data_IF_958653517561
#
_entry.id   IF_958653517561
#
_cell.length_a   1.000
_cell.length_b   1.000
_cell.length_c   1.000
_cell.angle_alpha   90.00
_cell.angle_beta   90.00
_cell.angle_gamma   90.00
#
_symmetry.space_group_name_H-M   'P 1'
#
loop_
_entity.id
_entity.type
_entity.pdbx_description
1 polymer ?
#
# COMPACT_ATOMS: atom_id res chain seq x y z
N UNK A 1 21.75 13.48 -20.28
CA UNK A 1 22.97 14.75 -21.02
C UNK A 1 22.31 15.13 -21.99
N UNK A 2 21.52 14.93 -22.96
CA UNK A 2 21.14 15.37 -24.39
C UNK A 2 20.27 16.76 -23.63
N UNK A 3 19.36 16.16 -23.10
CA UNK A 3 18.09 17.46 -22.29
C UNK A 3 18.76 18.23 -21.42
N UNK A 4 20.06 18.38 -20.15
CA UNK A 4 20.44 18.90 -19.58
C UNK A 4 21.30 20.31 -20.07
N UNK A 5 21.47 19.86 -20.96
CA UNK A 5 22.02 21.09 -22.13
C UNK A 5 20.87 21.96 -22.95
N UNK A 6 19.64 21.70 -23.00
CA UNK A 6 18.38 22.54 -23.24
C UNK A 6 18.14 23.06 -22.31
N UNK A 7 18.27 22.93 -21.31
CA UNK A 7 17.95 23.53 -19.62
C UNK A 7 18.87 24.43 -19.45
N UNK A 8 20.00 24.13 -19.69
CA UNK A 8 21.39 25.49 -19.59
C UNK A 8 20.66 26.44 -20.85
N UNK A 9 20.29 25.88 -21.73
CA UNK A 9 20.26 26.90 -23.11
C UNK A 9 18.84 27.74 -22.56
N UNK A 10 17.54 26.94 -22.23
CA UNK A 10 16.64 28.01 -21.83
C UNK A 10 16.86 29.32 -20.45
N UNK A 11 17.81 28.62 -19.32
CA UNK A 11 18.19 29.45 -18.46
C UNK A 11 19.12 30.90 -18.55
N UNK A 12 19.78 30.32 -19.99
CA UNK A 12 20.60 31.45 -20.27
C UNK A 12 19.74 32.73 -21.05
N UNK A 13 18.89 31.85 -21.74
CA UNK A 13 17.63 32.55 -22.96
C UNK A 13 17.04 33.32 -22.09
N UNK A 14 16.09 32.96 -20.92
CA UNK A 14 15.37 33.49 -20.26
C UNK A 14 16.28 34.88 -19.08
N UNK A 15 17.59 34.13 -18.56
CA UNK A 15 18.16 35.02 -17.63
C UNK A 15 18.59 35.81 -18.56
N UNK A 16 18.83 36.27 -20.00
CA UNK A 16 19.52 37.27 -20.34
C UNK A 16 18.53 38.49 -21.12
N UNK A 17 17.84 38.41 -20.72
CA UNK A 17 17.05 39.32 -21.14
C UNK A 17 16.56 40.56 -20.09
N UNK A 18 17.34 40.53 -19.09
CA UNK A 18 17.81 41.67 -18.42
C UNK A 18 19.03 41.71 -18.92
N UNK A 19 19.72 43.02 -19.67
CA UNK A 19 21.00 43.31 -19.39
C UNK A 19 21.26 43.94 -17.60
N UNK A 20 22.86 43.20 -17.67
CA UNK A 20 23.35 43.34 -16.26
C UNK A 20 23.61 44.71 -15.63
N UNK A 21 22.59 45.92 -15.75
CA UNK A 21 22.58 47.03 -16.20
C UNK A 21 21.23 48.10 -15.90
N UNK A 22 20.42 47.31 -15.28
CA UNK A 22 19.27 48.56 -14.58
C UNK A 22 19.81 48.40 -12.74
N UNK A 23 20.95 49.11 -12.53
CA UNK A 23 21.12 49.37 -11.16
C UNK A 23 21.07 51.06 -11.32
N UNK A 24 20.36 51.60 -10.86
CA UNK A 24 19.87 52.81 -10.01
C UNK A 24 21.04 52.65 -9.15
N UNK A 25 21.79 53.14 -9.37
CA UNK A 25 22.90 53.58 -8.29
C UNK A 25 24.40 53.71 -8.47
N UNK A 26 24.97 54.91 -8.27
CA UNK A 26 26.08 55.67 -8.40
C UNK A 26 27.12 53.88 -7.68
N UNK A 27 28.16 53.75 -7.92
CA UNK A 27 29.69 54.43 -7.23
C UNK A 27 30.88 53.26 -8.10
N UNK A 28 31.74 53.93 -8.44
CA UNK A 28 33.42 53.58 -8.93
C UNK A 28 33.41 51.74 -8.51
N UNK A 29 33.69 51.31 -9.42
CA UNK A 29 34.28 50.12 -9.82
C UNK A 29 34.55 49.59 -11.24
N UNK A 30 35.93 49.54 -11.83
CA UNK A 30 36.43 49.48 -13.24
C UNK A 30 36.95 47.84 -13.13
N UNK A 31 36.39 47.56 -13.87
CA UNK A 31 37.33 45.68 -14.01
C UNK A 31 36.90 45.84 -15.87
N UNK A 32 38.31 45.73 -16.00
CA UNK A 32 38.56 45.82 -16.99
C UNK A 32 39.11 43.67 -17.88
N UNK A 33 38.69 43.71 -19.17
CA UNK A 33 39.07 42.83 -20.33
C UNK A 33 38.14 41.71 -19.99
N UNK A 34 37.71 41.48 -21.47
CA UNK A 34 38.48 41.34 -22.79
C UNK A 34 37.33 41.82 -23.79
N UNK A 35 37.71 42.98 -24.56
CA UNK A 35 37.38 43.19 -25.87
C UNK A 35 38.13 42.41 -26.98
N UNK A 36 37.74 41.71 -28.13
CA UNK A 36 37.97 41.36 -29.04
C UNK A 36 36.97 42.63 -30.16
N UNK A 37 37.82 44.04 -31.22
CA UNK A 37 37.06 45.09 -31.88
C UNK A 37 36.47 44.13 -32.38
N UNK A 38 35.25 43.99 -33.17
CA UNK A 38 34.30 43.85 -33.77
C UNK A 38 34.14 44.69 -35.62
N UNK A 39 34.30 44.17 -36.42
CA UNK A 39 34.54 45.41 -37.56
C UNK A 39 33.43 46.58 -37.86
N UNK A 40 34.01 47.88 -38.18
CA UNK A 40 33.05 49.38 -38.21
C UNK A 40 31.85 49.43 -38.81
N UNK A 41 31.17 48.40 -39.07
CA UNK A 41 29.75 48.58 -39.25
C UNK A 41 28.36 47.81 -38.72
N UNK A 42 28.90 48.25 -37.53
CA UNK A 42 27.52 48.29 -36.31
C UNK A 42 27.43 49.25 -35.79
N UNK A 43 27.19 50.48 -36.00
CA UNK A 43 27.18 51.79 -35.57
C UNK A 43 25.33 52.73 -35.38
N UNK A 44 24.84 51.62 -36.11
CA UNK A 44 23.15 52.16 -35.95
C UNK A 44 21.85 50.79 -35.79
N UNK A 45 21.93 50.40 -34.72
CA UNK A 45 21.10 49.53 -34.30
C UNK A 45 20.73 49.77 -32.87
N UNK A 46 19.58 50.13 -32.81
CA UNK A 46 19.06 50.47 -31.22
C UNK A 46 19.08 49.36 -30.12
N UNK A 47 19.04 50.01 -29.17
CA UNK A 47 18.81 48.76 -27.85
C UNK A 47 17.45 47.69 -28.13
N UNK A 48 16.54 48.39 -28.32
CA UNK A 48 15.14 47.38 -28.28
C UNK A 48 15.09 46.93 -29.75
N UNK A 49 15.63 47.15 -30.50
CA UNK A 49 15.52 46.41 -31.91
C UNK A 49 17.01 44.91 -31.42
N UNK A 50 17.77 45.29 -30.92
CA UNK A 50 18.96 44.21 -30.75
C UNK A 50 18.16 43.71 -29.57
N UNK A 51 17.02 43.93 -28.97
CA UNK A 51 16.52 42.64 -27.84
C UNK A 51 15.10 42.13 -28.75
N UNK A 52 14.49 42.87 -29.96
CA UNK A 52 13.46 42.36 -30.49
C UNK A 52 14.09 41.19 -31.54
N UNK A 53 15.21 41.22 -32.05
CA UNK A 53 16.00 40.31 -32.92
C UNK A 53 16.34 39.15 -31.93
N UNK A 54 17.15 39.24 -30.71
CA UNK A 54 16.84 38.12 -30.00
C UNK A 54 15.77 37.33 -29.03
N UNK A 55 14.65 37.97 -29.39
CA UNK A 55 13.46 37.82 -29.24
C UNK A 55 13.17 37.13 -29.63
N UNK A 56 12.81 36.97 -31.64
CA UNK A 56 12.40 36.23 -32.19
C UNK A 56 13.38 35.09 -32.77
N UNK A 57 14.63 35.08 -32.72
CA UNK A 57 15.17 33.81 -32.75
C UNK A 57 15.45 33.09 -31.36
N UNK A 58 14.95 33.44 -30.07
CA UNK A 58 14.45 32.62 -28.94
C UNK A 58 13.00 31.53 -29.37
N UNK A 59 12.05 32.48 -30.01
CA UNK A 59 10.58 32.35 -30.36
C UNK A 59 10.89 30.87 -31.09
N UNK A 60 11.84 31.28 -32.52
CA UNK A 60 11.62 30.26 -33.45
C UNK A 60 12.39 29.00 -32.99
N UNK A 61 13.24 29.21 -32.18
CA UNK A 61 13.68 28.40 -31.15
C UNK A 61 12.75 27.18 -30.39
N UNK A 62 12.25 27.77 -30.13
CA UNK A 62 11.10 27.23 -28.50
C UNK A 62 9.84 26.92 -29.44
N UNK A 63 9.42 27.20 -30.60
CA UNK A 63 8.32 26.98 -31.17
C UNK A 63 8.97 25.56 -31.93
N UNK A 64 10.06 25.68 -32.61
CA UNK A 64 10.86 24.07 -33.18
C UNK A 64 11.10 23.25 -31.98
N UNK A 65 10.92 23.20 -30.44
CA UNK A 65 11.26 22.08 -29.47
C UNK A 65 9.80 21.84 -29.71
N UNK A 66 8.84 22.82 -29.72
CA UNK A 66 7.90 22.70 -28.85
C UNK A 66 6.92 21.80 -30.00
N UNK A 67 6.61 22.48 -31.16
CA UNK A 67 6.43 21.46 -32.22
C UNK A 67 6.22 20.25 -32.47
N UNK A 68 8.06 19.82 -32.40
CA UNK A 68 8.92 18.76 -32.24
C UNK A 68 7.96 17.88 -30.92
N UNK A 69 7.46 18.34 -29.94
CA UNK A 69 6.89 17.56 -29.15
C UNK A 69 5.58 17.12 -29.29
N UNK A 70 4.98 18.63 -29.59
CA UNK A 70 3.10 18.02 -30.19
C UNK A 70 3.20 17.38 -31.01
N UNK A 71 4.19 17.02 -32.22
CA UNK A 71 4.13 16.40 -33.52
C UNK A 71 4.08 14.59 -33.13
N UNK A 72 4.85 14.58 -31.81
CA UNK A 72 5.20 13.11 -31.42
C UNK A 72 4.41 12.56 -30.32
N UNK A 73 3.32 13.50 -30.39
CA UNK A 73 1.98 13.10 -29.10
C UNK A 73 0.85 13.04 -29.88
N UNK A 74 -0.46 12.44 -29.01
CA UNK A 74 -1.85 12.25 -29.56
C UNK A 74 -2.17 12.88 -28.53
N UNK A 75 -2.17 14.41 -28.42
CA UNK A 75 -2.97 15.70 -27.57
C UNK A 75 -4.05 15.58 -28.25
N UNK A 76 -5.45 15.86 -27.52
CA UNK A 76 -6.47 16.32 -28.22
C UNK A 76 -6.67 17.56 -28.18
N UNK A 77 -7.40 17.98 -29.11
CA UNK A 77 -7.49 19.57 -29.59
C UNK A 77 -8.36 19.97 -28.97
N UNK A 78 -8.55 19.60 -27.52
CA UNK A 78 -9.07 20.69 -26.42
C UNK A 78 -8.18 20.56 -24.91
N UNK A 79 -6.97 19.83 -25.28
CA UNK A 79 -6.05 19.62 -24.27
C UNK A 79 -5.51 21.03 -23.82
N UNK A 80 -5.14 21.28 -22.92
CA UNK A 80 -4.91 22.63 -21.91
C UNK A 80 -3.02 22.52 -22.42
N UNK A 81 -2.68 22.13 -22.87
CA UNK A 81 -1.38 21.16 -23.45
C UNK A 81 -1.64 22.39 -25.37
N UNK A 82 -2.50 21.36 -25.54
CA UNK A 82 -2.47 22.34 -27.31
C UNK A 82 -3.17 23.87 -27.04
N UNK A 83 -3.87 24.12 -25.71
CA UNK A 83 -4.62 25.31 -26.01
C UNK A 83 -3.57 26.83 -25.73
N UNK A 84 -2.21 26.18 -25.15
CA UNK A 84 -1.01 27.19 -24.23
C UNK A 84 -0.29 27.04 -26.12
N UNK A 85 -0.19 25.66 -26.31
CA UNK A 85 0.79 25.55 -27.77
C UNK A 85 0.14 26.79 -28.71
N UNK A 86 -1.41 26.27 -29.36
CA UNK A 86 -2.06 27.23 -30.22
C UNK A 86 -1.80 29.16 -29.67
N UNK A 87 -1.81 29.17 -28.12
CA UNK A 87 -1.96 30.89 -28.08
C UNK A 87 -0.37 31.34 -28.24
N UNK A 88 1.07 30.29 -27.77
CA UNK A 88 2.32 30.43 -28.19
C UNK A 88 2.31 30.66 -29.85
N UNK A 89 1.75 29.59 -30.58
CA UNK A 89 1.92 30.31 -31.88
C UNK A 89 1.48 31.62 -32.66
N UNK A 90 0.01 31.64 -32.31
CA UNK A 90 -0.34 33.01 -32.35
C UNK A 90 0.57 34.41 -31.99
N UNK A 91 1.12 34.52 -30.96
CA UNK A 91 1.47 35.23 -30.35
C UNK A 91 3.21 35.24 -30.73
N UNK A 92 3.13 33.82 -31.40
CA UNK A 92 4.48 34.20 -32.28
C UNK A 92 4.38 34.71 -33.64
N UNK A 93 3.22 34.47 -34.33
CA UNK A 93 2.75 35.36 -35.78
C UNK A 93 3.27 36.52 -35.55
N UNK A 94 1.99 37.20 -34.20
CA UNK A 94 1.95 38.56 -34.43
C UNK A 94 3.58 39.33 -33.95
N UNK A 95 4.37 38.82 -32.83
CA UNK A 95 5.44 38.98 -32.63
C UNK A 95 6.38 39.09 -34.14
N UNK A 96 6.70 38.39 -34.75
CA UNK A 96 7.16 38.08 -35.84
C UNK A 96 6.95 39.22 -36.94
N UNK A 97 5.63 39.32 -37.22
CA UNK A 97 5.01 40.61 -37.81
C UNK A 97 5.19 41.96 -37.50
N UNK A 98 5.41 41.88 -36.31
CA UNK A 98 5.48 43.27 -35.79
C UNK A 98 7.26 43.69 -35.72
N UNK A 99 7.92 42.27 -35.69
CA UNK A 99 9.70 42.66 -36.40
C UNK A 99 9.46 42.86 -37.65
N UNK A 100 8.70 42.43 -38.50
CA UNK A 100 8.79 42.41 -40.08
C UNK A 100 8.73 43.81 -40.39
N UNK A 101 7.32 44.54 -39.14
CA UNK A 101 7.10 46.62 -39.66
C UNK A 101 8.22 47.29 -38.80
N UNK A 102 9.32 46.75 -37.91
CA UNK A 102 10.03 47.66 -37.10
C UNK A 102 9.45 47.80 -35.79
N UNK A 103 8.43 47.46 -35.69
CA UNK A 103 7.48 47.79 -34.21
C UNK A 103 8.64 46.69 -33.33
N UNK A 104 9.23 47.21 -32.65
CA UNK A 104 10.37 46.57 -31.71
C UNK A 104 9.70 46.26 -30.54
N UNK A 105 8.32 47.25 -30.39
CA UNK A 105 7.90 47.00 -28.66
C UNK A 105 6.87 46.22 -28.67
N UNK A 106 6.45 45.98 -29.83
CA UNK A 106 5.31 44.87 -29.92
C UNK A 106 6.04 43.43 -30.13
N UNK A 107 7.04 43.51 -30.49
CA UNK A 107 7.59 42.07 -30.69
C UNK A 107 8.46 41.67 -29.65
N UNK A 108 8.86 42.29 -28.77
CA UNK A 108 9.38 42.03 -27.40
C UNK A 108 8.06 41.68 -26.37
N UNK A 109 6.73 42.39 -26.27
CA UNK A 109 5.81 41.92 -25.64
C UNK A 109 5.33 40.73 -26.00
N UNK A 110 4.76 40.89 -27.15
CA UNK A 110 4.12 39.71 -28.02
C UNK A 110 5.04 38.23 -27.81
N UNK A 111 6.43 39.04 -28.36
CA UNK A 111 7.13 37.26 -28.23
C UNK A 111 7.61 36.79 -26.85
N UNK A 112 7.49 38.26 -25.28
CA UNK A 112 7.79 37.21 -24.22
C UNK A 112 6.15 36.37 -23.25
N UNK A 113 5.09 36.95 -24.38
CA UNK A 113 3.86 36.42 -23.66
C UNK A 113 3.84 35.21 -24.63
N UNK A 114 4.36 34.71 -25.93
CA UNK A 114 4.36 33.65 -26.57
C UNK A 114 5.65 32.59 -25.57
N UNK A 115 6.83 32.87 -25.50
CA UNK A 115 7.44 32.69 -24.74
C UNK A 115 7.03 31.72 -22.97
N UNK A 116 6.28 32.56 -22.83
CA UNK A 116 5.61 32.02 -21.35
C UNK A 116 4.41 30.95 -21.55
N UNK A 117 3.75 31.33 -22.52
CA UNK A 117 2.92 29.98 -22.99
C UNK A 117 3.59 28.40 -23.77
N UNK A 118 4.98 28.85 -23.89
CA UNK A 118 5.94 28.19 -24.85
C UNK A 118 6.38 26.75 -23.24
N UNK A 119 6.49 27.72 -22.52
CA UNK A 119 7.16 27.27 -21.27
C UNK A 119 6.09 26.63 -20.29
N UNK A 120 4.60 27.17 -20.38
CA UNK A 120 3.85 26.09 -19.83
C UNK A 120 3.92 24.77 -20.69
N UNK A 121 3.62 24.95 -21.92
CA UNK A 121 3.81 23.76 -22.53
C UNK A 121 4.83 22.93 -22.20
N UNK A 122 5.89 23.14 -22.14
CA UNK A 122 7.33 22.42 -21.85
C UNK A 122 6.94 21.91 -20.54
N UNK A 123 6.79 22.39 -19.37
CA UNK A 123 6.56 21.83 -18.21
C UNK A 123 5.37 21.14 -17.76
N UNK A 124 4.56 20.65 -18.67
CA UNK A 124 3.75 19.52 -18.46
C UNK A 124 4.21 18.86 -19.12
N UNK A 125 5.07 18.64 -19.97
CA UNK A 125 5.79 17.46 -20.35
C UNK A 125 6.72 17.19 -19.51
N UNK A 126 7.63 18.21 -18.45
CA UNK A 126 8.65 17.75 -17.83
C UNK A 126 7.59 16.92 -15.95
N UNK A 127 6.14 17.63 -15.51
CA UNK A 127 6.06 17.05 -14.57
C UNK A 127 5.47 15.79 -14.59
N UNK A 128 4.85 15.67 -15.85
CA UNK A 128 4.00 14.52 -16.46
C UNK A 128 4.81 13.36 -16.03
N UNK A 129 6.64 13.47 -16.27
CA UNK A 129 7.81 12.80 -16.71
C UNK A 129 7.70 11.87 -15.13
N UNK A 130 7.64 12.96 -14.14
CA UNK A 130 8.12 11.95 -12.61
C UNK A 130 7.15 11.27 -12.07
N UNK A 131 6.38 12.18 -11.84
CA UNK A 131 5.01 11.80 -10.96
C UNK A 131 4.03 10.67 -11.52
N UNK A 132 3.68 10.96 -12.91
CA UNK A 132 3.05 9.95 -13.71
C UNK A 132 3.70 8.98 -14.45
N UNK A 133 4.45 8.72 -14.88
CA UNK A 133 5.51 7.69 -15.41
C UNK A 133 5.71 6.37 -14.49
N UNK A 134 5.79 6.88 -12.90
CA UNK A 134 6.45 5.85 -12.24
C UNK A 134 5.31 5.55 -11.06
N UNK A 135 4.36 6.63 -10.36
CA UNK A 135 3.99 6.19 -9.45
C UNK A 135 2.37 5.65 -10.01
N UNK A 136 1.66 6.23 -11.03
CA UNK A 136 0.57 6.11 -11.54
C UNK A 136 0.43 4.91 -12.04
N UNK A 137 1.10 4.29 -12.75
CA UNK A 137 0.92 2.47 -13.54
C UNK A 137 1.00 1.95 -12.03
N UNK A 138 1.58 2.40 -11.24
CA UNK A 138 2.19 1.20 -10.15
C UNK A 138 0.34 0.90 -9.00
N UNK A 139 0.14 2.38 -9.21
CA UNK A 139 -1.20 2.53 -7.79
C UNK A 139 -2.75 1.77 -8.96
N UNK A 140 -2.54 2.37 -9.90
CA UNK A 140 -3.73 1.45 -10.98
C UNK A 140 -3.51 0.06 -10.98
N UNK A 141 -2.16 -0.37 -11.07
CA UNK A 141 -1.83 -1.64 -10.98
C UNK A 141 -2.66 -2.79 -9.70
N UNK A 142 -2.61 -1.54 -8.69
CA UNK A 142 -2.78 -2.22 -7.23
C UNK A 142 -4.07 -1.88 -7.38
N UNK A 143 -5.19 -1.38 -7.60
CA UNK A 143 -6.10 -1.31 -8.24
C UNK A 143 -7.51 -2.51 -8.67
N UNK A 144 -6.23 -3.10 -9.26
CA UNK A 144 -7.06 -4.34 -9.97
C UNK A 144 -7.19 -5.85 -8.31
N UNK A 145 -6.48 -5.72 -8.09
CA UNK A 145 -6.62 -6.59 -6.83
C UNK A 145 -7.69 -5.65 -5.91
N UNK A 146 -7.77 -4.55 -5.69
CA UNK A 146 -8.91 -4.02 -5.24
C UNK A 146 -10.31 -4.20 -5.79
N UNK A 147 -10.28 -3.96 -6.53
CA UNK A 147 -11.51 -4.40 -7.35
C UNK A 147 -12.13 -5.75 -7.20
N UNK A 148 -11.15 -6.33 -7.88
CA UNK A 148 -11.32 -8.00 -7.18
C UNK A 148 -12.23 -8.50 -5.61
N UNK A 149 -11.69 -7.87 -4.72
CA UNK A 149 -11.79 -7.94 -3.11
C UNK A 149 -13.29 -7.28 -3.23
N UNK A 150 -13.61 -6.16 -3.80
CA UNK A 150 -14.57 -5.34 -3.98
C UNK A 150 -15.52 -6.57 -4.76
N UNK A 151 -15.86 -6.80 -5.95
CA UNK A 151 -16.55 -7.95 -6.44
C UNK A 151 -16.76 -8.93 -5.51
N UNK A 152 -15.47 -9.68 -4.83
CA UNK A 152 -15.72 -10.90 -3.86
C UNK A 152 -16.76 -10.90 -2.94
N UNK A 153 -16.86 -9.16 -2.00
CA UNK A 153 -17.73 -8.60 -0.95
C UNK A 153 -18.92 -8.48 -1.41
N UNK A 154 -19.22 -8.20 -2.76
CA UNK A 154 -20.83 -7.47 -3.22
C UNK A 154 -20.93 -9.01 -3.67
N UNK A 155 -20.80 -9.97 -4.04
CA UNK A 155 -21.32 -11.24 -4.36
C UNK A 155 -21.17 -11.89 -3.28
N UNK A 156 -20.39 -12.42 -1.98
CA UNK A 156 -20.66 -12.76 -0.94
C UNK A 156 -22.08 -12.10 -0.51
N UNK A 157 -22.65 -10.94 -0.53
CA UNK A 157 -23.53 -10.06 0.15
C UNK A 157 -24.55 -10.15 -0.70
N UNK A 158 -24.50 -10.30 -1.85
CA UNK A 158 -25.66 -10.49 -2.75
C UNK A 158 -26.18 -11.94 -2.31
N UNK A 159 -25.31 -12.40 -2.15
CA UNK A 159 -25.97 -14.36 -1.96
C UNK A 159 -26.82 -14.56 -0.43
N UNK A 160 -26.13 -13.44 0.43
CA UNK A 160 -27.27 -13.29 1.64
C UNK A 160 -28.10 -12.49 1.66
N UNK A 161 -28.56 -12.08 0.77
CA UNK A 161 -29.22 -11.42 0.85
C UNK A 161 -29.65 -9.58 1.20
N UNK A 162 -28.40 -9.22 0.93
CA UNK A 162 -28.41 -8.09 1.43
C UNK A 162 -28.45 -7.22 -0.15
N UNK A 163 -29.00 -5.70 0.36
CA UNK A 163 -28.89 -4.57 -0.63
C UNK A 163 -27.29 -4.49 -1.70
N UNK A 164 -27.26 -4.88 -2.17
CA UNK A 164 -25.54 -4.49 -2.99
C UNK A 164 -25.95 -3.36 -4.46
N UNK A 165 -26.81 -2.89 -4.77
CA UNK A 165 -27.45 -2.36 -6.41
C UNK A 165 -26.36 -0.75 -5.97
N UNK A 166 -26.22 0.00 -5.16
CA UNK A 166 -25.63 1.02 -4.84
C UNK A 166 -23.79 0.78 -5.22
N UNK A 167 -23.53 -0.18 -4.17
CA UNK A 167 -22.03 -0.72 -4.09
C UNK A 167 -21.53 -0.76 -5.23
N UNK A 168 -22.24 -1.93 -6.74
CA UNK A 168 -22.60 -2.52 -7.98
C UNK A 168 -22.30 -1.56 -8.75
N UNK A 169 -23.43 -0.70 -8.53
CA UNK A 169 -23.19 0.84 -9.56
C UNK A 169 -21.86 1.84 -9.04
N UNK A 170 -21.53 1.71 -8.00
CA UNK A 170 -20.36 2.65 -7.89
C UNK A 170 -19.02 2.13 -8.05
N UNK A 171 -18.68 0.67 -7.75
CA UNK A 171 -17.68 -0.31 -8.43
C UNK A 171 -17.78 0.17 -10.07
N UNK A 172 -18.94 -0.24 -10.75
CA UNK A 172 -18.79 0.20 -11.72
C UNK A 172 -17.97 1.56 -12.35
N UNK A 173 -18.92 2.37 -11.92
CA UNK A 173 -18.01 3.91 -11.84
C UNK A 173 -16.96 4.10 -11.59
N UNK A 174 -16.55 3.49 -10.45
CA UNK A 174 -15.26 3.88 -9.94
C UNK A 174 -14.13 2.91 -11.00
N UNK A 175 -14.20 1.99 -11.49
CA UNK A 175 -13.57 1.03 -12.73
C UNK A 175 -13.44 2.05 -14.34
N UNK A 176 -14.48 2.48 -14.41
CA UNK A 176 -14.57 3.38 -15.28
C UNK A 176 -13.38 4.87 -15.67
N UNK A 177 -13.69 5.49 -14.23
CA UNK A 177 -13.01 6.54 -13.82
C UNK A 177 -11.56 6.48 -13.90
N UNK A 178 -11.14 5.01 -13.03
CA UNK A 178 -9.65 4.65 -13.14
C UNK A 178 -9.37 4.44 -14.72
N UNK A 179 -10.10 3.88 -15.54
CA UNK A 179 -9.52 3.37 -17.03
C UNK A 179 -9.69 5.06 -17.65
N UNK A 180 -10.42 6.04 -17.44
CA UNK A 180 -10.43 7.20 -18.13
C UNK A 180 -8.64 7.72 -17.76
N UNK A 181 -8.00 7.98 -16.21
CA UNK A 181 -7.03 7.97 -15.97
C UNK A 181 -5.85 7.40 -16.73
N UNK A 182 -6.02 6.16 -16.98
CA UNK A 182 -5.09 5.16 -17.95
C UNK A 182 -5.32 6.02 -19.13
N UNK A 183 -6.31 6.22 -19.73
CA UNK A 183 -6.58 6.92 -21.48
C UNK A 183 -5.67 8.13 -21.06
N UNK A 184 -6.11 8.80 -20.25
CA UNK A 184 -5.01 10.07 -20.36
C UNK A 184 -4.03 9.75 -20.34
N UNK A 185 -2.90 9.12 -19.51
CA UNK A 185 -1.38 8.52 -19.17
C UNK A 185 -1.09 7.87 -20.60
N UNK A 186 -2.02 7.20 -21.39
CA UNK A 186 -1.52 6.85 -22.92
C UNK A 186 -1.32 8.11 -23.70
N UNK A 187 -2.49 9.31 -23.53
CA UNK A 187 -2.47 9.90 -24.62
C UNK A 187 -1.45 10.86 -24.09
N UNK A 188 -0.45 10.74 -23.02
CA UNK A 188 0.80 12.22 -22.25
C UNK A 188 -0.21 13.39 -22.05
N UNK A 189 -1.39 13.04 -21.88
CA UNK A 189 -2.31 14.00 -21.59
C UNK A 189 -2.14 14.27 -19.32
N UNK A 190 -1.00 14.70 -19.08
CA UNK A 190 -0.90 14.37 -17.66
C UNK A 190 -1.68 15.52 -16.81
N UNK A 191 -1.81 16.74 -17.14
CA UNK A 191 -3.00 17.58 -16.49
C UNK A 191 -4.38 17.12 -16.15
N UNK A 192 -4.57 16.36 -17.07
CA UNK A 192 -5.78 15.79 -16.98
C UNK A 192 -5.79 14.31 -16.46
N UNK A 193 -5.41 13.29 -16.86
CA UNK A 193 -4.64 12.36 -16.09
C UNK A 193 -4.62 12.73 -14.62
N UNK A 194 -4.00 13.50 -13.60
CA UNK A 194 -4.50 14.03 -12.77
C UNK A 194 -5.95 14.57 -11.82
N UNK A 195 -6.59 15.31 -12.74
CA UNK A 195 -7.67 15.96 -12.84
C UNK A 195 -9.08 14.89 -12.36
N UNK A 196 -8.50 14.01 -13.53
CA UNK A 196 -9.49 12.44 -13.45
C UNK A 196 -9.42 11.76 -12.67
N UNK A 197 -8.05 11.68 -11.69
CA UNK A 197 -7.84 10.97 -10.66
C UNK A 197 -8.14 11.28 -9.23
N UNK A 198 -8.43 12.64 -9.71
CA UNK A 198 -8.83 13.01 -7.94
C UNK A 198 -10.47 12.51 -7.91
N UNK A 199 -11.15 12.79 -8.81
CA UNK A 199 -12.39 12.17 -9.50
C UNK A 199 -12.49 10.78 -8.86
N UNK A 200 -11.56 9.96 -9.48
CA UNK A 200 -11.55 8.26 -9.40
C UNK A 200 -11.56 7.96 -8.05
N UNK A 201 -10.42 8.71 -7.02
CA UNK A 201 -10.45 8.75 -5.84
C UNK A 201 -11.73 8.93 -5.03
N UNK A 202 -12.75 10.50 -5.44
CA UNK A 202 -13.60 10.18 -4.59
C UNK A 202 -14.81 9.11 -4.96
N UNK A 203 -15.05 8.74 -6.07
CA UNK A 203 -15.62 7.45 -6.37
C UNK A 203 -15.23 5.85 -5.65
N UNK A 204 -14.03 6.25 -5.88
CA UNK A 204 -13.09 5.07 -4.66
C UNK A 204 -13.96 5.26 -3.43
N UNK A 205 -13.82 6.44 -2.81
CA UNK A 205 -14.23 7.02 -1.80
C UNK A 205 -15.52 6.24 -0.73
N UNK A 206 -16.56 6.50 -2.29
CA UNK A 206 -17.87 6.65 -1.82
C UNK A 206 -17.75 4.92 -2.22
N UNK A 207 -17.61 4.00 -2.70
CA UNK A 207 -17.18 2.85 -2.96
C UNK A 207 -16.94 2.02 -1.45
N UNK A 208 -16.02 2.63 -0.66
CA UNK A 208 -15.38 1.86 0.36
C UNK A 208 -16.62 2.57 1.74
N UNK A 209 -17.02 2.92 1.53
CA UNK A 209 -18.57 3.54 2.61
C UNK A 209 -19.49 2.39 2.77
N UNK A 210 -19.97 2.52 0.81
CA UNK A 210 -20.51 1.36 1.05
C UNK A 210 -20.28 -0.16 1.26
N UNK A 211 -18.95 -0.98 0.71
CA UNK A 211 -18.65 -2.00 1.25
C UNK A 211 -18.79 -1.78 2.46
N UNK A 212 -18.02 -0.99 3.38
CA UNK A 212 -18.03 -0.74 4.76
C UNK A 212 -19.60 -1.28 5.74
N UNK A 213 -20.18 -0.53 4.83
CA UNK A 213 -22.23 -0.77 4.93
C UNK A 213 -22.14 -2.33 5.11
N UNK A 214 -22.02 -3.15 3.82
CA UNK A 214 -22.05 -4.18 3.53
C UNK A 214 -21.70 -5.48 4.39
N UNK A 215 -20.19 -4.93 4.61
CA UNK A 215 -19.31 -5.55 5.42
C UNK A 215 -19.97 -5.66 6.95
N UNK A 216 -20.68 -4.65 7.31
CA UNK A 216 -21.29 -4.70 8.79
C UNK A 216 -22.36 -5.62 8.61
N UNK A 217 -23.56 -6.13 7.14
CA UNK A 217 -24.49 -6.17 7.47
C UNK A 217 -24.24 -7.69 7.42
N UNK A 218 -23.10 -8.12 6.44
CA UNK A 218 -22.66 -9.73 6.14
C UNK A 218 -22.21 -9.80 7.56
N UNK A 219 -21.91 -9.30 8.76
CA UNK A 219 -21.36 -10.02 9.79
C UNK A 219 -22.74 -9.90 10.99
N UNK A 220 -23.43 -9.11 10.96
CA UNK A 220 -24.81 -9.33 11.26
C UNK A 220 -25.71 -10.44 10.47
N UNK A 221 -25.64 -10.80 9.33
CA UNK A 221 -26.07 -11.88 8.89
C UNK A 221 -25.70 -13.34 9.18
N UNK A 222 -24.95 -13.27 9.74
CA UNK A 222 -24.31 -14.44 9.79
C UNK A 222 -23.68 -14.77 11.12
N UNK A 223 -24.21 -13.53 12.70
CA UNK A 223 -24.25 -13.29 13.67
C UNK A 223 -24.40 -14.36 14.16
N UNK A 224 -25.81 -15.78 14.03
CA UNK A 224 -25.46 -16.62 14.48
C UNK A 224 -23.86 -17.76 14.40
N UNK A 225 -23.51 -17.57 12.94
CA UNK A 225 -22.50 -18.43 13.07
C UNK A 225 -21.27 -18.01 14.08
N UNK A 226 -21.20 -17.06 14.24
CA UNK A 226 -19.86 -16.58 14.60
C UNK A 226 -20.29 -16.36 16.15
N UNK A 227 -21.33 -16.54 16.65
CA UNK A 227 -21.71 -17.01 17.70
C UNK A 227 -21.30 -17.95 18.22
N UNK A 228 -21.56 -18.85 17.32
CA UNK A 228 -21.96 -20.63 17.62
C UNK A 228 -21.01 -21.00 18.05
N UNK A 229 -19.41 -19.96 16.44
CA UNK A 229 -18.43 -20.83 16.56
C UNK A 229 -17.30 -20.05 17.94
N UNK A 230 -17.72 -18.97 18.28
CA UNK A 230 -17.29 -18.72 19.43
C UNK A 230 -17.93 -19.74 20.86
N UNK A 231 -18.97 -19.70 21.04
CA UNK A 231 -19.66 -20.58 21.86
C UNK A 231 -18.24 -22.10 21.94
N UNK A 232 -18.29 -22.71 20.69
CA UNK A 232 -17.25 -24.24 20.66
C UNK A 232 -16.19 -24.01 21.00
N UNK A 233 -15.60 -22.99 20.75
CA UNK A 233 -14.16 -22.65 20.79
C UNK A 233 -14.14 -21.91 22.24
N UNK A 234 -15.13 -21.08 23.34
CA UNK A 234 -14.93 -20.99 24.30
C UNK A 234 -15.15 -22.13 25.13
N UNK A 235 -16.19 -22.90 24.89
CA UNK A 235 -16.35 -24.22 26.18
C UNK A 235 -14.93 -25.05 25.84
N UNK A 236 -13.99 -25.26 24.15
CA UNK A 236 -12.88 -25.82 24.32
C UNK A 236 -11.75 -25.49 25.32
N UNK A 237 -11.79 -24.10 25.06
CA UNK A 237 -10.90 -22.83 26.14
C UNK A 237 -10.67 -22.77 27.30
N UNK A 238 -12.62 -23.03 27.90
CA UNK A 238 -12.39 -23.03 29.48
C UNK A 238 -12.00 -24.76 30.00
N UNK A 239 -12.28 -25.55 29.02
CA UNK A 239 -11.86 -26.91 29.33
C UNK A 239 -10.32 -27.13 29.57
N UNK A 240 -10.09 -26.44 28.77
CA UNK A 240 -8.25 -26.53 28.49
C UNK A 240 -7.88 -25.71 29.47
N UNK A 241 -8.63 -24.70 30.48
CA UNK A 241 -8.06 -23.72 30.88
C UNK A 241 -7.92 -24.70 32.37
N UNK A 242 -9.29 -25.15 32.63
CA UNK A 242 -9.57 -25.70 33.70
C UNK A 242 -8.14 -27.29 34.12
N UNK A 243 -7.74 -27.80 33.05
CA UNK A 243 -6.68 -28.81 33.47
C UNK A 243 -5.37 -28.41 33.83
N UNK A 244 -5.22 -27.19 32.61
CA UNK A 244 -3.56 -26.34 33.02
C UNK A 244 -3.87 -25.73 34.36
N UNK A 245 -4.94 -25.44 34.92
CA UNK A 245 -4.96 -24.95 36.54
C UNK A 245 -4.98 -26.12 37.21
N UNK A 246 -5.45 -27.03 37.14
CA UNK A 246 -5.53 -28.07 38.04
C UNK A 246 -3.73 -29.20 37.81
N UNK A 247 -3.57 -29.19 36.51
CA UNK A 247 -1.84 -29.45 36.89
C UNK A 247 -0.92 -28.91 36.97
N UNK A 248 -0.61 -27.34 37.22
CA UNK A 248 -0.74 -26.16 37.32
C UNK A 248 -0.45 -26.52 39.44
N UNK A 249 -1.16 -26.62 39.78
CA UNK A 249 -1.75 -26.43 41.04
C UNK A 249 -1.15 -28.06 41.81
N UNK A 250 -1.25 -29.30 41.32
CA UNK A 250 -0.54 -30.56 41.31
C UNK A 250 0.93 -30.17 41.31
N UNK A 251 1.41 -29.28 40.42
CA UNK A 251 3.24 -29.18 40.31
C UNK A 251 3.33 -27.85 40.88
N UNK A 252 2.27 -26.98 41.89
CA UNK A 252 2.86 -26.33 42.97
C UNK A 252 3.56 -24.87 42.04
N UNK A 253 2.51 -24.72 40.96
CA UNK A 253 3.02 -23.77 39.89
C UNK A 253 1.51 -22.66 40.36
N UNK A 254 2.18 -21.22 40.15
CA UNK A 254 1.00 -20.25 40.52
C UNK A 254 0.21 -20.01 39.50
N UNK A 255 -0.98 -20.29 39.14
CA UNK A 255 -1.81 -20.45 37.77
C UNK A 255 -2.28 -19.32 38.34
N UNK A 256 -2.66 -18.36 39.56
CA UNK A 256 -3.52 -17.56 39.56
C UNK A 256 -4.31 -16.77 38.60
N UNK A 257 -3.41 -15.69 38.02
CA UNK A 257 -3.55 -14.86 36.66
C UNK A 257 -4.47 -16.00 35.75
N UNK A 258 -3.92 -17.13 35.32
CA UNK A 258 -5.02 -17.84 34.43
C UNK A 258 -6.42 -17.86 34.57
N UNK A 259 -6.57 -18.29 36.50
CA UNK A 259 -7.96 -18.70 36.75
C UNK A 259 -8.47 -17.21 37.22
N UNK A 260 -8.05 -15.53 37.39
CA UNK A 260 -8.52 -14.39 37.43
C UNK A 260 -9.43 -14.44 35.65
N UNK A 261 -8.59 -14.96 34.77
CA UNK A 261 -8.85 -14.58 32.92
C UNK A 261 -9.85 -15.33 33.17
N UNK A 262 -9.96 -16.77 33.44
CA UNK A 262 -10.88 -17.45 33.12
C UNK A 262 -11.91 -17.36 33.36
N UNK A 263 -12.22 -16.81 34.59
CA UNK A 263 -13.62 -16.14 35.83
C UNK A 263 -14.22 -15.02 34.60
N UNK A 264 -13.61 -14.12 34.20
CA UNK A 264 -14.19 -13.67 33.77
C UNK A 264 -14.33 -13.57 32.08
N UNK A 265 -13.38 -14.62 31.53
CA UNK A 265 -14.17 -15.36 30.33
C UNK A 265 -14.96 -15.82 30.20
N UNK A 266 -15.49 -16.86 31.39
CA UNK A 266 -16.93 -17.54 31.82
C UNK A 266 -18.17 -16.59 32.12
N UNK A 267 -17.82 -15.45 32.30
CA UNK A 267 -18.72 -14.90 33.00
C UNK A 267 -19.39 -14.28 31.15
N UNK A 268 -18.50 -13.82 30.21
CA UNK A 268 -18.55 -13.13 28.79
C UNK A 268 -19.64 -14.67 28.40
N UNK A 269 -19.18 -15.65 28.45
CA UNK A 269 -19.30 -16.67 27.75
C UNK A 269 -20.84 -17.15 27.98
N UNK A 270 -20.81 -16.97 29.44
CA UNK A 270 -22.31 -17.74 30.05
C UNK A 270 -23.15 -16.36 29.46
N UNK A 271 -22.77 -14.77 29.31
CA UNK A 271 -23.49 -14.37 28.53
C UNK A 271 -23.96 -14.32 27.57
N UNK A 272 -23.15 -14.77 26.50
CA UNK A 272 -23.25 -14.55 24.92
C UNK A 272 -24.26 -15.88 24.95
N UNK A 273 -23.86 -16.99 25.78
CA UNK A 273 -24.43 -18.09 25.27
C UNK A 273 -26.23 -18.19 25.70
N UNK A 274 -26.45 -17.88 26.67
CA UNK A 274 -28.20 -17.56 27.29
C UNK A 274 -28.48 -16.56 26.69
N UNK A 275 -28.14 -15.68 25.50
CA UNK A 275 -28.66 -14.66 24.49
C UNK A 275 -28.45 -15.63 23.35
N UNK A 276 -28.07 -15.93 22.90
CA UNK A 276 -27.95 -17.49 21.87
C UNK A 276 -29.14 -18.84 22.16
N UNK A 277 -29.24 -18.68 23.04
CA UNK A 277 -29.99 -20.13 23.66
C UNK A 277 -31.29 -19.43 23.48
N UNK A 278 -31.62 -18.45 23.81
CA UNK A 278 -32.72 -17.48 23.20
C UNK A 278 -33.50 -16.90 21.69
N UNK A 279 -32.12 -17.24 21.27
CA UNK A 279 -32.38 -16.83 19.80
C UNK A 279 -31.53 -15.63 19.19
N UNK A 280 -30.82 -14.84 19.84
CA UNK A 280 -30.92 -13.20 19.91
C UNK A 280 -28.90 -13.43 19.90
N UNK A 281 -28.93 -13.54 18.32
CA UNK A 281 -27.30 -13.72 18.14
C UNK A 281 -27.07 -12.37 17.80
N UNK A 282 -27.72 -11.46 17.64
CA UNK A 282 -27.59 -9.90 17.37
C UNK A 282 -26.60 -9.43 18.86
N UNK A 283 -27.30 -9.59 19.99
CA UNK A 283 -26.91 -8.95 21.01
C UNK A 283 -26.07 -9.73 21.24
N UNK A 284 -26.01 -11.21 21.44
CA UNK A 284 -24.73 -12.14 21.43
C UNK A 284 -23.51 -11.77 21.20
N UNK A 285 -23.67 -11.51 19.67
CA UNK A 285 -22.41 -10.89 18.87
C UNK A 285 -21.84 -9.28 19.24
N UNK A 286 -23.24 -8.95 19.68
CA UNK A 286 -22.77 -7.58 20.42
C UNK A 286 -21.85 -7.55 21.81
N UNK A 287 -22.42 -8.29 23.06
CA UNK A 287 -21.77 -8.98 24.30
C UNK A 287 -19.89 -9.66 23.52
N UNK A 288 -19.83 -10.09 22.61
CA UNK A 288 -18.48 -10.78 22.19
C UNK A 288 -17.50 -9.24 21.96
N UNK A 289 -18.35 -8.54 21.01
CA UNK A 289 -17.58 -7.12 20.73
C UNK A 289 -17.07 -6.76 21.44
N UNK A 290 -18.20 -5.99 22.60
CA UNK A 290 -17.84 -5.17 23.81
C UNK A 290 -16.87 -5.67 24.55
N UNK A 291 -16.67 -7.25 24.89
CA UNK A 291 -15.71 -7.55 26.01
C UNK A 291 -14.34 -8.16 24.99
N UNK A 292 -14.38 -8.07 24.15
CA UNK A 292 -13.11 -8.04 23.03
C UNK A 292 -11.57 -8.35 23.87
N UNK A 293 -11.65 -7.35 24.85
CA UNK A 293 -10.43 -7.45 25.73
C UNK A 293 -10.12 -8.26 26.55
N UNK A 294 -11.53 -8.87 26.94
CA UNK A 294 -11.32 -9.97 28.30
C UNK A 294 -11.06 -11.04 27.39
N UNK A 295 -11.66 -11.43 26.19
CA UNK A 295 -11.81 -12.60 25.56
C UNK A 295 -10.44 -12.72 25.08
N UNK A 296 -9.64 -11.99 24.83
CA UNK A 296 -8.01 -11.36 23.72
C UNK A 296 -7.17 -11.86 25.27
N UNK A 297 -6.90 -11.47 26.73
CA UNK A 297 -6.22 -11.18 28.02
C UNK A 297 -6.22 -12.90 27.66
N UNK A 298 -7.39 -13.38 28.22
CA UNK A 298 -7.80 -14.86 28.66
C UNK A 298 -7.47 -16.06 27.95
N UNK A 299 -6.86 -15.51 25.82
CA UNK A 299 -5.80 -16.43 25.37
C UNK A 299 -4.74 -16.29 25.63
N UNK A 300 -4.15 -14.91 25.93
CA UNK A 300 -2.73 -14.40 25.96
C UNK A 300 -2.20 -15.04 27.28
N UNK A 301 -3.13 -15.48 28.73
CA UNK A 301 -3.14 -16.15 29.77
C UNK A 301 -2.69 -17.31 29.40
N UNK A 302 -3.76 -17.97 28.79
CA UNK A 302 -3.76 -19.20 28.31
C UNK A 302 -2.44 -19.81 27.38
N UNK A 303 -1.93 -19.24 26.31
CA UNK A 303 -0.78 -19.11 25.65
C UNK A 303 0.45 -18.84 26.42
N UNK A 304 0.44 -18.26 27.38
CA UNK A 304 1.59 -17.77 28.18
C UNK A 304 2.21 -18.78 29.48
N UNK A 305 0.84 -19.69 30.00
CA UNK A 305 0.86 -20.96 30.86
C UNK A 305 1.51 -22.07 29.86
N UNK A 306 0.49 -22.65 28.28
CA UNK A 306 0.77 -23.69 27.95
C UNK A 306 2.21 -23.38 27.25
N UNK A 307 3.11 -22.43 27.19
CA UNK A 307 4.57 -21.78 26.77
C UNK A 307 5.20 -22.34 28.48
N UNK A 308 5.32 -21.84 29.24
CA UNK A 308 5.95 -22.21 30.18
C UNK A 308 5.63 -23.94 30.73
N UNK A 309 4.76 -24.37 30.94
CA UNK A 309 4.55 -26.08 30.57
C UNK A 309 5.36 -26.79 29.41
N UNK A 310 5.36 -26.05 28.51
CA UNK A 310 6.57 -26.44 27.15
C UNK A 310 7.76 -26.62 27.90
N UNK A 311 8.36 -25.29 28.36
CA UNK A 311 9.40 -25.02 27.95
C UNK A 311 10.01 -25.86 29.37
N UNK A 312 9.56 -26.09 30.80
CA UNK A 312 9.84 -26.75 31.76
C UNK A 312 9.82 -28.48 31.24
N UNK A 313 8.62 -28.51 30.44
CA UNK A 313 8.77 -30.49 29.66
C UNK A 313 10.47 -30.74 29.12
N UNK A 314 10.25 -29.22 28.09
CA UNK A 314 11.62 -29.43 27.27
C UNK A 314 12.61 -29.15 28.73
N UNK A 315 12.66 -28.83 29.11
CA UNK A 315 13.66 -28.71 30.67
C UNK A 315 14.45 -29.69 31.28
N UNK A 316 13.16 -30.37 31.69
CA UNK A 316 13.52 -32.08 31.79
C UNK A 316 13.91 -32.73 31.10
N UNK A 317 13.39 -32.92 30.31
CA UNK A 317 13.70 -33.78 28.94
C UNK A 317 15.07 -33.67 28.25
N UNK A 318 15.47 -32.33 27.99
CA UNK A 318 16.84 -31.67 28.11
C UNK A 318 18.07 -32.73 28.77
N UNK A 319 17.49 -32.92 30.69
CA UNK A 319 18.58 -33.45 31.23
C UNK A 319 19.14 -35.06 30.48
N UNK A 320 18.00 -35.70 29.51
CA UNK A 320 18.40 -36.76 29.03
C UNK A 320 18.22 -36.84 27.39
N UNK A 321 19.07 -36.07 26.93
CA UNK A 321 18.76 -35.43 25.62
C UNK A 321 18.65 -37.11 24.23
N UNK A 322 19.42 -37.84 24.65
CA UNK A 322 19.63 -38.70 23.84
C UNK A 322 17.85 -39.42 24.16
N UNK A 323 17.22 -39.51 25.50
CA UNK A 323 15.80 -40.21 25.35
C UNK A 323 14.76 -39.23 24.91
N UNK A 324 14.85 -38.18 25.19
CA UNK A 324 14.22 -36.94 24.84
C UNK A 324 14.27 -36.96 22.89
N UNK A 325 15.11 -36.96 22.03
CA UNK A 325 15.25 -37.35 20.84
C UNK A 325 14.73 -38.73 20.25
N UNK A 326 15.19 -39.51 21.13
CA UNK A 326 14.09 -41.18 20.89
C UNK A 326 12.61 -41.07 20.53
N UNK A 327 12.41 -40.61 21.94
CA UNK A 327 10.71 -40.37 21.89
C UNK A 327 10.22 -39.07 21.10
N UNK A 328 10.80 -38.26 20.66
CA UNK A 328 10.07 -37.27 19.65
C UNK A 328 10.47 -37.96 18.69
N UNK A 329 11.40 -38.81 17.89
CA UNK A 329 11.34 -39.79 16.94
C UNK A 329 10.51 -40.66 16.98
N UNK A 330 9.84 -41.32 18.01
CA UNK A 330 8.57 -42.20 17.98
C UNK A 330 7.22 -41.33 17.82
N UNK A 331 7.35 -39.85 18.26
CA UNK A 331 6.14 -39.70 17.87
C UNK A 331 5.86 -38.86 16.77
N UNK A 332 6.94 -38.41 15.89
CA UNK A 332 6.90 -37.80 14.57
C UNK A 332 6.46 -39.06 13.68
N UNK A 333 6.53 -40.57 13.72
CA UNK A 333 6.46 -41.33 13.30
C UNK A 333 5.28 -41.75 13.52
N UNK A 334 4.45 -41.85 14.05
CA UNK A 334 2.88 -42.32 14.90
C UNK A 334 2.38 -41.46 14.38
N UNK A 335 2.37 -39.81 14.83
CA UNK A 335 1.38 -39.08 14.32
C UNK A 335 1.42 -38.55 12.82
N UNK A 336 2.39 -38.84 12.10
CA UNK A 336 2.52 -39.14 10.31
C UNK A 336 1.64 -40.35 10.16
N UNK A 337 1.77 -41.42 10.87
CA UNK A 337 1.15 -42.35 10.37
C UNK A 337 -0.60 -42.15 10.42
N UNK A 338 -0.84 -41.83 12.02
CA UNK A 338 -2.38 -41.38 11.82
C UNK A 338 -2.57 -40.22 11.35
N UNK A 339 -2.49 -39.03 10.97
CA UNK A 339 -2.44 -37.90 9.89
C UNK A 339 -2.16 -38.73 8.79
N UNK A 340 -2.06 -39.23 7.95
CA UNK A 340 -1.72 -40.34 7.02
C UNK A 340 -3.61 -41.15 6.55
N UNK A 341 -3.79 -41.82 8.14
CA UNK A 341 -4.89 -42.43 8.23
C UNK A 341 -6.19 -41.92 7.82
N UNK A 342 -6.19 -40.95 8.79
CA UNK A 342 -7.20 -39.53 8.96
C UNK A 342 -7.27 -39.45 7.52
N UNK A 343 -5.98 -39.16 6.44
CA UNK A 343 -6.52 -38.55 5.49
C UNK A 343 -6.98 -39.42 4.46
N UNK A 344 -6.98 -40.63 4.32
CA UNK A 344 -7.25 -41.63 3.65
C UNK A 344 -8.85 -41.94 4.13
N UNK A 345 -9.81 -41.49 4.93
CA UNK A 345 -10.61 -41.12 5.52
C UNK A 345 -11.60 -40.11 5.14
N UNK A 346 -10.77 -38.94 4.55
CA UNK A 346 -11.29 -37.84 4.08
C UNK A 346 -11.00 -36.54 4.75
N UNK A 347 -10.54 -36.82 6.33
CA UNK A 347 -10.50 -35.75 6.86
C UNK A 347 -9.13 -34.66 6.75
N UNK A 348 -9.65 -33.54 6.48
CA UNK A 348 -8.43 -32.78 6.18
C UNK A 348 -7.04 -32.26 7.06
N UNK A 349 -6.08 -32.94 6.74
CA UNK A 349 -5.01 -32.85 8.01
C UNK A 349 -3.94 -31.95 7.50
N UNK A 350 -4.39 -30.92 6.17
CA UNK A 350 -3.61 -30.21 5.91
C UNK A 350 -2.74 -29.03 7.33
N UNK A 351 -3.74 -28.80 8.09
CA UNK A 351 -3.09 -27.85 8.83
C UNK A 351 -2.11 -29.02 10.18
N UNK A 352 -2.41 -29.77 9.96
CA UNK A 352 -2.08 -30.73 10.99
C UNK A 352 -0.75 -31.24 11.01
N UNK A 353 -0.50 -31.75 9.31
CA UNK A 353 0.42 -31.82 8.27
C UNK A 353 1.81 -30.58 8.48
N UNK A 354 0.83 -29.96 8.45
CA UNK A 354 1.96 -27.98 8.49
C UNK A 354 2.56 -28.37 9.91
N UNK A 355 1.68 -28.24 11.07
CA UNK A 355 2.16 -28.62 12.32
C UNK A 355 3.19 -28.96 12.81
N UNK A 356 3.28 -30.65 11.97
CA UNK A 356 3.86 -31.58 12.55
C UNK A 356 5.52 -31.67 11.31
N UNK A 357 5.06 -30.37 10.65
CA UNK A 357 6.51 -30.16 9.35
C UNK A 357 7.77 -29.37 10.29
N UNK A 358 6.57 -28.62 10.66
CA UNK A 358 7.38 -27.27 11.78
C UNK A 358 7.73 -27.88 13.14
N UNK A 359 7.26 -28.66 13.66
CA UNK A 359 7.79 -29.04 14.85
C UNK A 359 8.97 -29.54 14.31
N UNK A 360 8.95 -30.54 13.78
CA UNK A 360 10.29 -31.50 12.88
C UNK A 360 11.17 -30.27 12.53
N UNK A 361 11.31 -29.21 12.01
CA UNK A 361 12.08 -28.24 11.58
C UNK A 361 12.74 -27.46 13.18
N UNK A 362 11.99 -27.22 14.48
CA UNK A 362 12.16 -26.58 15.35
C UNK A 362 12.99 -27.47 16.11
N UNK A 363 12.78 -28.85 16.08
CA UNK A 363 13.82 -29.87 16.98
C UNK A 363 14.97 -29.56 16.58
N UNK A 364 15.12 -29.64 14.73
CA UNK A 364 16.34 -29.86 14.20
C UNK A 364 17.19 -28.27 14.66
N UNK A 365 16.25 -27.06 14.31
CA UNK A 365 17.18 -26.11 15.19
C UNK A 365 17.74 -25.99 16.57
N UNK A 366 16.81 -26.45 17.50
CA UNK A 366 17.66 -27.02 18.78
C UNK A 366 18.49 -27.84 19.37
N UNK A 367 18.31 -28.76 18.22
CA UNK A 367 20.15 -29.88 17.87
C UNK A 367 21.11 -28.65 17.74
N UNK A 368 20.67 -28.08 17.20
CA UNK A 368 21.76 -27.14 16.27
C UNK A 368 22.16 -25.96 17.12
N UNK A 369 21.53 -25.23 17.57
CA UNK A 369 21.78 -24.49 18.69
C UNK A 369 22.24 -25.80 20.03
N UNK A 370 22.01 -26.37 20.39
CA UNK A 370 23.02 -27.41 21.36
C UNK A 370 24.15 -27.32 20.45
N UNK A 371 24.62 -27.88 19.55
CA UNK A 371 25.87 -27.88 18.72
C UNK A 371 26.69 -26.46 19.02
N UNK A 372 26.12 -25.59 19.21
CA UNK A 372 26.34 -24.17 19.26
C UNK A 372 26.91 -24.01 20.70
N UNK A 373 26.54 -24.45 21.31
CA UNK A 373 26.44 -24.69 23.20
C UNK A 373 25.44 -23.23 23.38
N UNK A 374 23.93 -23.32 22.63
CA UNK A 374 23.27 -21.98 23.28
C UNK A 374 21.86 -22.64 23.46
N UNK A 375 22.06 -23.48 24.90
CA UNK A 375 21.41 -24.29 25.52
C UNK A 375 20.05 -23.35 25.75
N UNK A 376 19.90 -22.16 26.20
CA UNK A 376 18.73 -21.13 26.42
C UNK A 376 17.69 -21.49 25.31
N UNK A 377 18.24 -20.90 24.13
CA UNK A 377 18.00 -20.94 22.79
C UNK A 377 17.26 -22.09 22.30
N UNK A 378 17.86 -23.15 22.70
CA UNK A 378 17.92 -24.23 21.83
C UNK A 378 16.77 -25.34 22.75
N UNK A 379 16.34 -24.34 24.26
CA UNK A 379 15.36 -25.07 25.17
C UNK A 379 13.74 -24.20 24.49
N UNK A 380 14.02 -22.82 23.95
CA UNK A 380 12.99 -22.37 23.16
C UNK A 380 12.45 -22.60 22.30
N UNK A 381 13.50 -23.51 21.22
CA UNK A 381 13.20 -23.91 20.24
C UNK A 381 12.06 -25.68 20.65
N UNK A 382 12.68 -26.33 21.46
CA UNK A 382 12.25 -27.67 22.10
C UNK A 382 10.92 -27.41 22.71
N UNK A 383 10.48 -26.26 23.13
CA UNK A 383 9.66 -26.08 23.88
C UNK A 383 7.94 -25.66 22.66
N UNK A 384 8.84 -24.69 21.74
CA UNK A 384 8.11 -24.36 20.50
C UNK A 384 7.06 -25.69 20.17
N UNK A 385 8.57 -26.78 19.66
CA UNK A 385 8.06 -27.85 19.04
C UNK A 385 7.32 -29.13 19.96
N UNK A 386 7.16 -29.12 20.98
CA UNK A 386 6.22 -29.85 21.91
C UNK A 386 4.90 -29.44 22.23
N UNK A 387 4.70 -28.11 22.36
CA UNK A 387 3.41 -27.46 21.67
C UNK A 387 2.61 -27.93 20.17
N UNK A 388 3.55 -27.95 18.86
CA UNK A 388 3.05 -27.92 18.13
C UNK A 388 2.82 -29.65 17.69
N UNK A 389 3.17 -30.17 18.36
CA UNK A 389 3.19 -32.11 18.61
C UNK A 389 1.95 -32.08 19.58
N UNK A 390 2.20 -31.17 20.60
CA UNK A 390 0.79 -31.61 21.59
C UNK A 390 -0.84 -31.08 20.75
N UNK A 391 -0.66 -30.09 19.98
CA UNK A 391 -1.28 -29.71 18.78
C UNK A 391 -1.69 -30.38 17.61
N UNK A 392 -0.89 -31.34 17.25
CA UNK A 392 -1.12 -32.69 16.41
C UNK A 392 -1.86 -33.40 16.92
N UNK A 393 -1.42 -34.11 18.31
CA UNK A 393 -2.16 -35.42 19.17
C UNK A 393 -3.42 -34.76 19.36
N UNK A 394 -4.00 -33.60 19.83
CA UNK A 394 -5.12 -33.05 19.97
C UNK A 394 -6.03 -33.01 18.60
N UNK A 395 -5.73 -32.34 17.91
CA UNK A 395 -6.03 -33.14 16.19
C UNK A 395 -6.24 -34.49 16.01
N UNK A 396 -5.45 -35.10 16.01
CA UNK A 396 -5.82 -36.58 16.09
C UNK A 396 -6.78 -37.58 16.71
N UNK A 397 -6.32 -36.98 18.24
CA UNK A 397 -7.61 -37.50 19.00
C UNK A 397 -8.93 -36.88 18.70
N UNK A 398 -9.56 -36.14 18.29
CA UNK A 398 -10.58 -35.39 17.61
C UNK A 398 -11.17 -35.96 16.53
N UNK A 399 -10.33 -36.66 15.92
CA UNK A 399 -10.89 -37.69 14.40
C UNK A 399 -10.46 -38.68 14.33
N UNK A 400 -10.20 -39.53 15.42
CA UNK A 400 -10.05 -41.38 15.67
C UNK A 400 -11.59 -41.97 16.00
#
# INVERSE_FOLDING_TARGET
MRWLKVWVLIALLVGSIIPAGLSLADENTTIENETEPLPPEIQNITQEERIAEHTVAVLERLSNITTRLINNTNLPDNSSVMRHYQLAEEYKEDALAAYESGDYYNTIINGLTAMHHYREVLKSFERGKEELKERLPEEIKRMEGYFRMAERTIEIAQKQGIDVENATMLLQETKEAYKTVLEDIKAKDFEKAKEDFEVAREKKAALDEELKRIRKELVEANADKIVNEFLEKGARGIEVAEKVIEEAEEKGYDASELQERLEAFREVYDKVKALADEGKYDEALQVIRDNAETIKEFHKAMAFIQRKFHEREAQEKMRNMRTFLREINGRIQKDAKALRELKRRGVDTRKAELQLKTSIQEVRLGIELLKHKKPAEAKMHFAIALDMFHRVDEFILRHL
#
